data_IF_460344819661
#
_entry.id   IF_460344819661
#
_cell.length_a   1.000
_cell.length_b   1.000
_cell.length_c   1.000
_cell.angle_alpha   90.00
_cell.angle_beta   90.00
_cell.angle_gamma   90.00
#
_symmetry.space_group_name_H-M   'P 1'
#
loop_
_entity.id
_entity.type
_entity.pdbx_description
1 polymer ?
#
# COMPACT_ATOMS: atom_id res chain seq x y z
N UNK A 1 -63.30 4.24 59.50
CA UNK A 1 -64.20 4.97 58.46
C UNK A 1 -63.53 4.86 57.03
N UNK A 2 -63.68 4.62 55.75
CA UNK A 2 -63.50 4.50 54.41
C UNK A 2 -63.72 5.92 53.90
N UNK A 3 -63.28 6.22 53.32
CA UNK A 3 -63.47 5.92 51.79
C UNK A 3 -62.58 6.22 50.88
N UNK A 4 -61.95 6.34 49.76
CA UNK A 4 -62.55 6.07 48.25
C UNK A 4 -61.83 5.97 47.40
N UNK A 5 -61.77 4.93 46.70
CA UNK A 5 -60.75 5.06 45.23
C UNK A 5 -60.88 6.14 44.41
N UNK A 6 -59.96 6.28 43.63
CA UNK A 6 -60.15 7.15 42.64
C UNK A 6 -58.77 6.57 41.37
N UNK A 7 -59.37 5.51 40.90
CA UNK A 7 -58.99 5.27 39.33
C UNK A 7 -58.53 6.26 38.58
N UNK A 8 -57.69 6.49 38.26
CA UNK A 8 -57.36 7.23 36.57
C UNK A 8 -55.91 6.17 35.91
N UNK A 9 -56.74 5.76 35.14
CA UNK A 9 -56.36 5.26 33.81
C UNK A 9 -55.29 6.37 32.76
N UNK A 10 -54.39 6.30 32.54
CA UNK A 10 -53.97 7.30 31.47
C UNK A 10 -52.83 6.61 30.96
N UNK A 11 -52.83 5.59 29.98
CA UNK A 11 -52.71 6.38 28.25
C UNK A 11 -51.32 6.12 27.85
N UNK A 12 -50.91 4.90 27.01
CA UNK A 12 -49.91 5.23 26.79
C UNK A 12 -49.62 5.87 25.17
N UNK A 13 -49.08 6.64 24.68
CA UNK A 13 -48.89 6.92 24.11
C UNK A 13 -47.26 6.16 23.11
N UNK A 14 -47.58 5.71 22.17
CA UNK A 14 -46.94 5.95 21.04
C UNK A 14 -45.26 5.65 20.92
N UNK A 15 -45.70 4.25 20.99
CA UNK A 15 -44.00 3.19 19.85
C UNK A 15 -43.55 4.24 18.57
N UNK A 16 -43.11 4.83 18.84
CA UNK A 16 -42.59 5.16 17.54
C UNK A 16 -41.25 4.26 16.94
N UNK A 17 -41.73 3.73 16.03
CA UNK A 17 -40.48 2.88 15.44
C UNK A 17 -39.95 3.90 14.39
N UNK A 18 -38.50 4.82 14.82
CA UNK A 18 -37.48 5.26 14.32
C UNK A 18 -37.07 4.34 13.26
N UNK A 19 -37.37 4.68 12.51
CA UNK A 19 -36.47 3.73 11.31
C UNK A 19 -35.39 4.00 10.95
N UNK A 20 -34.46 3.81 12.09
CA UNK A 20 -32.82 4.13 11.46
C UNK A 20 -32.34 3.31 10.10
N UNK A 21 -32.31 4.19 8.80
CA UNK A 21 -31.84 4.30 8.03
C UNK A 21 -30.22 4.33 7.97
N UNK A 22 -29.38 3.03 8.09
CA UNK A 22 -28.05 2.98 8.35
C UNK A 22 -27.74 2.89 7.01
N UNK A 23 -27.57 3.77 6.26
CA UNK A 23 -26.92 4.08 5.15
C UNK A 23 -25.03 3.33 5.09
N UNK A 24 -24.72 2.05 4.77
CA UNK A 24 -23.85 2.02 4.61
C UNK A 24 -23.04 2.35 3.63
N UNK A 25 -22.01 2.70 3.84
CA UNK A 25 -21.02 3.20 2.57
C UNK A 25 -19.84 1.93 2.87
N UNK A 26 -20.54 0.96 1.65
CA UNK A 26 -19.66 0.27 0.70
C UNK A 26 -18.79 0.71 0.23
N UNK A 27 -17.56 0.69 1.11
CA UNK A 27 -16.08 0.71 0.56
C UNK A 27 -16.19 -0.03 -0.82
N UNK A 28 -16.01 0.33 -1.92
CA UNK A 28 -15.53 -0.72 -2.88
C UNK A 28 -13.93 -0.79 -3.26
N UNK A 29 -13.50 -1.48 -2.14
CA UNK A 29 -11.80 -1.61 -2.50
C UNK A 29 -11.87 -2.36 -3.70
N UNK A 30 -11.36 -1.28 -5.00
CA UNK A 30 -10.77 -1.59 -6.39
C UNK A 30 -10.03 -3.14 -6.15
N UNK A 31 -9.57 -3.72 -6.96
CA UNK A 31 -8.94 -4.65 -7.10
C UNK A 31 -7.36 -4.43 -6.90
N UNK A 32 -6.63 -4.67 -5.64
CA UNK A 32 -5.11 -4.42 -5.38
C UNK A 32 -4.32 -5.56 -6.41
N UNK A 33 -4.00 -4.78 -7.29
CA UNK A 33 -3.26 -5.54 -8.68
C UNK A 33 -2.11 -5.73 -7.57
N UNK A 34 -1.55 -7.13 -7.17
CA UNK A 34 -0.57 -7.42 -6.84
C UNK A 34 0.53 -7.16 -7.95
N UNK A 35 2.04 -6.72 -6.78
CA UNK A 35 3.05 -6.30 -7.89
C UNK A 35 3.73 -7.75 -8.49
N UNK A 36 4.16 -7.59 -9.81
CA UNK A 36 5.10 -8.85 -10.61
C UNK A 36 6.48 -9.09 -10.52
N UNK A 37 6.43 -10.03 -9.70
CA UNK A 37 7.85 -10.05 -9.24
C UNK A 37 9.09 -10.79 -10.78
N UNK A 38 8.17 -11.55 -11.53
CA UNK A 38 8.69 -12.20 -12.80
C UNK A 38 9.43 -10.95 -13.65
N UNK A 39 8.34 -10.22 -14.02
CA UNK A 39 8.66 -8.66 -14.64
C UNK A 39 9.29 -8.03 -13.72
N UNK A 40 9.63 -7.74 -12.54
CA UNK A 40 10.42 -7.08 -11.97
C UNK A 40 12.18 -7.31 -11.98
N UNK A 41 12.04 -8.87 -11.98
CA UNK A 41 13.81 -9.47 -12.01
C UNK A 41 13.64 -9.32 -13.38
N UNK A 42 13.14 -9.91 -14.78
CA UNK A 42 13.29 -8.83 -16.09
C UNK A 42 13.41 -7.26 -15.76
N UNK A 43 13.27 -6.41 -15.72
CA UNK A 43 13.25 -5.09 -15.96
C UNK A 43 14.67 -4.54 -15.19
N UNK A 44 14.79 -5.52 -13.49
CA UNK A 44 16.12 -5.29 -13.40
C UNK A 44 17.39 -5.46 -13.80
N UNK A 45 16.96 -6.98 -14.14
CA UNK A 45 18.18 -7.63 -15.02
C UNK A 45 18.63 -6.56 -16.58
N UNK A 46 17.66 -6.18 -17.16
CA UNK A 46 17.83 -4.69 -18.32
C UNK A 46 18.62 -3.39 -17.68
N UNK A 47 17.54 -3.15 -16.56
CA UNK A 47 18.08 -1.68 -16.21
C UNK A 47 19.22 -1.45 -15.03
N UNK A 48 19.16 -2.11 -14.37
CA UNK A 48 19.56 -2.08 -12.85
C UNK A 48 21.09 -3.10 -12.74
N UNK A 49 21.10 -4.42 -13.05
CA UNK A 49 22.22 -5.49 -12.49
C UNK A 49 23.60 -4.67 -13.15
N UNK A 50 23.42 -3.70 -14.54
CA UNK A 50 24.76 -3.18 -14.13
C UNK A 50 25.65 -2.29 -13.77
N UNK A 51 24.86 -2.19 -12.94
CA UNK A 51 25.61 -1.02 -11.60
C UNK A 51 25.50 -1.79 -10.30
N UNK A 52 23.98 -2.73 -10.06
CA UNK A 52 23.70 -2.84 -8.94
C UNK A 52 24.23 -4.64 -8.51
N UNK A 53 24.60 -5.25 -9.97
CA UNK A 53 25.12 -6.35 -9.63
C UNK A 53 23.52 -7.00 -9.98
N UNK A 54 24.13 -8.51 -10.52
CA UNK A 54 22.73 -9.59 -11.17
C UNK A 54 22.13 -10.24 -10.27
N UNK A 55 23.37 -10.21 -9.15
CA UNK A 55 22.56 -11.03 -7.40
C UNK A 55 22.12 -10.04 -6.41
N UNK A 56 22.17 -8.72 -7.06
CA UNK A 56 21.87 -7.39 -5.84
C UNK A 56 23.35 -6.98 -5.06
N UNK A 57 24.65 -7.56 -5.35
CA UNK A 57 25.69 -7.61 -4.25
C UNK A 57 26.25 -6.31 -5.56
N UNK A 58 26.39 -4.97 -5.32
CA UNK A 58 26.67 -4.04 -6.26
C UNK A 58 27.80 -4.32 -6.97
N UNK A 59 28.12 -4.03 -8.29
CA UNK A 59 29.36 -3.50 -8.65
C UNK A 59 30.13 -1.96 -9.30
N UNK A 60 29.08 -1.52 -8.66
CA UNK A 60 29.85 0.08 -8.74
C UNK A 60 29.45 0.41 -7.38
N UNK A 61 30.53 1.44 -7.27
CA UNK A 61 31.27 1.87 -5.70
C UNK A 61 30.13 2.72 -5.33
N UNK A 62 29.61 2.37 -4.03
CA UNK A 62 28.61 3.34 -3.62
C UNK A 62 26.93 3.35 -3.82
N UNK A 63 26.87 2.82 -4.80
CA UNK A 63 25.28 1.70 -4.84
C UNK A 63 25.34 0.65 -3.90
N UNK A 64 24.08 0.98 -3.29
CA UNK A 64 23.57 -0.15 -2.27
C UNK A 64 23.78 -1.56 -2.59
N UNK A 65 23.85 -2.26 -1.65
CA UNK A 65 23.54 -3.80 -1.71
C UNK A 65 22.22 -4.57 -1.45
N UNK A 66 21.66 -4.89 -2.44
CA UNK A 66 20.47 -5.35 -2.32
C UNK A 66 20.12 -7.05 -1.23
N UNK A 67 21.12 -7.19 -1.20
CA UNK A 67 21.26 -8.69 -0.30
C UNK A 67 21.33 -8.50 1.61
N UNK A 68 21.08 -6.88 1.66
CA UNK A 68 21.46 -6.64 2.82
C UNK A 68 19.94 -5.73 3.20
N UNK A 69 19.16 -6.54 4.16
CA UNK A 69 17.40 -5.97 4.48
C UNK A 69 17.77 -4.43 5.02
N UNK A 70 18.86 -3.55 5.35
CA UNK A 70 19.11 -2.24 5.84
C UNK A 70 19.04 -1.41 4.27
N UNK A 71 19.04 -2.02 3.27
CA UNK A 71 19.01 -1.17 1.95
C UNK A 71 18.06 -1.07 1.63
N UNK A 72 16.75 -1.71 1.83
CA UNK A 72 15.74 -2.13 1.38
C UNK A 72 14.45 -1.85 2.46
N UNK A 73 14.72 -1.05 3.99
CA UNK A 73 13.92 -0.95 5.13
C UNK A 73 13.00 0.77 4.55
N UNK A 74 13.53 1.27 3.50
CA UNK A 74 12.40 2.28 3.11
C UNK A 74 11.13 1.96 2.37
N UNK A 75 10.13 2.38 2.91
CA UNK A 75 8.56 2.64 2.39
C UNK A 75 8.65 2.46 0.79
N UNK A 76 8.03 1.64 -0.16
CA UNK A 76 8.04 1.84 -1.29
C UNK A 76 7.50 2.86 -2.23
N UNK A 77 7.31 3.46 -1.60
CA UNK A 77 6.75 4.70 -2.06
C UNK A 77 8.12 5.99 -1.86
N UNK A 78 9.15 5.63 -1.33
CA UNK A 78 10.14 6.66 -1.28
C UNK A 78 11.41 5.71 -2.05
N UNK A 79 11.20 4.14 -2.14
CA UNK A 79 11.73 3.48 -2.91
C UNK A 79 11.59 4.03 -4.26
N UNK A 80 10.59 4.33 -4.84
CA UNK A 80 9.70 4.56 -5.92
C UNK A 80 10.39 6.07 -6.42
N UNK A 81 9.82 6.93 -5.23
CA UNK A 81 10.44 8.17 -5.92
C UNK A 81 12.24 8.45 -6.26
N UNK A 82 13.04 7.40 -5.48
CA UNK A 82 14.40 7.39 -5.65
C UNK A 82 14.85 6.89 -6.73
N UNK A 83 14.02 5.85 -7.61
CA UNK A 83 14.14 5.56 -8.70
C UNK A 83 13.68 6.46 -10.07
N UNK A 84 12.43 7.04 -9.47
CA UNK A 84 11.92 8.22 -10.68
C UNK A 84 13.22 9.75 -10.68
N UNK A 85 13.43 9.75 -9.44
CA UNK A 85 14.69 11.17 -9.59
C UNK A 85 15.88 10.55 -10.34
N UNK A 86 15.93 9.36 -10.01
CA UNK A 86 17.85 9.22 -10.09
C UNK A 86 18.46 9.42 -8.80
N UNK A 87 19.78 9.37 -8.32
CA UNK A 87 20.81 9.65 -7.45
C UNK A 87 21.75 9.61 -7.64
N UNK A 88 22.94 10.69 -7.48
CA UNK A 88 24.78 10.81 -8.05
C UNK A 88 24.28 9.94 -9.04
N UNK A 89 25.14 9.42 -9.53
CA UNK A 89 25.28 8.17 -10.83
C UNK A 89 24.24 7.64 -11.65
N UNK A 90 23.30 7.00 -10.31
CA UNK A 90 22.15 6.34 -10.84
C UNK A 90 20.93 7.60 -11.47
N UNK A 91 20.62 6.96 -12.84
CA UNK A 91 19.93 7.70 -13.79
C UNK A 91 18.37 7.56 -13.06
N UNK A 92 17.86 9.32 -13.70
CA UNK A 92 16.45 8.89 -13.59
C UNK A 92 15.46 8.14 -14.90
N UNK A 93 14.40 7.60 -13.77
CA UNK A 93 13.40 6.56 -14.64
C UNK A 93 12.36 6.97 -14.71
N UNK A 94 12.36 8.62 -14.37
CA UNK A 94 10.86 9.02 -14.81
C UNK A 94 10.62 9.07 -16.65
N UNK A 95 9.74 8.90 -16.71
CA UNK A 95 9.40 8.84 -18.37
C UNK A 95 9.71 7.31 -19.05
N UNK A 96 10.82 6.62 -18.68
CA UNK A 96 11.77 5.46 -18.75
C UNK A 96 10.94 4.09 -18.46
N UNK A 97 10.57 3.77 -17.19
CA UNK A 97 9.60 3.28 -16.33
C UNK A 97 8.69 3.32 -16.43
N UNK A 98 7.19 2.92 -16.13
CA UNK A 98 6.13 3.42 -15.48
C UNK A 98 5.96 2.92 -13.68
N UNK A 99 5.78 4.07 -12.75
CA UNK A 99 5.60 3.98 -11.89
C UNK A 99 5.41 2.22 -11.24
N UNK A 100 4.45 1.83 -11.92
CA UNK A 100 4.45 0.13 -11.95
C UNK A 100 4.96 -0.80 -12.06
N UNK A 101 5.85 -0.35 -13.14
CA UNK A 101 6.95 -1.29 -13.18
C UNK A 101 8.55 -1.19 -12.17
N UNK A 102 8.42 -0.23 -11.89
CA UNK A 102 9.46 0.55 -10.55
C UNK A 102 9.20 0.15 -9.48
N UNK A 103 7.29 -0.35 -9.32
CA UNK A 103 7.22 -1.69 -7.99
C UNK A 103 7.73 -2.79 -7.99
N UNK A 104 7.36 -2.96 -9.34
CA UNK A 104 7.75 -4.52 -9.56
C UNK A 104 8.74 -5.03 -9.48
N UNK A 105 9.97 -4.16 -9.65
CA UNK A 105 11.33 -4.03 -9.43
C UNK A 105 11.56 -4.33 -8.32
N UNK A 106 11.01 -3.08 -7.53
CA UNK A 106 11.08 -2.88 -5.86
C UNK A 106 10.95 -4.20 -4.96
N UNK A 107 9.71 -4.99 -5.76
CA UNK A 107 8.73 -6.06 -4.92
C UNK A 107 10.07 -7.19 -5.67
N UNK A 108 10.93 -7.35 -6.55
CA UNK A 108 11.98 -8.31 -6.90
C UNK A 108 13.01 -8.23 -5.84
N UNK A 109 13.22 -6.92 -5.57
CA UNK A 109 14.47 -6.93 -4.98
C UNK A 109 14.42 -7.15 -3.71
N UNK A 110 13.05 -7.27 -2.99
CA UNK A 110 12.76 -7.93 -1.62
C UNK A 110 12.78 -9.20 -1.36
N UNK A 111 13.08 -10.04 -2.73
CA UNK A 111 13.48 -11.50 -2.62
C UNK A 111 15.01 -11.89 -2.59
N UNK A 112 15.53 -10.83 -2.60
CA UNK A 112 17.21 -10.80 -2.60
C UNK A 112 17.88 -10.60 -1.34
N UNK A 113 17.38 -10.11 -0.47
CA UNK A 113 17.54 -9.89 0.99
C UNK A 113 16.99 -11.38 2.11
#
# INVERSE_FOLDING_TARGET
MIPTLASMAHGFPGLGIGLAIALGFSAVAGPAVAADIQRGASLYSTHCAACHGSSGTPVMPGAPNFRRIESLLRPDSQLLASVRAGKGAMPAYFGILRDREILDVIAYLRTLS
#
